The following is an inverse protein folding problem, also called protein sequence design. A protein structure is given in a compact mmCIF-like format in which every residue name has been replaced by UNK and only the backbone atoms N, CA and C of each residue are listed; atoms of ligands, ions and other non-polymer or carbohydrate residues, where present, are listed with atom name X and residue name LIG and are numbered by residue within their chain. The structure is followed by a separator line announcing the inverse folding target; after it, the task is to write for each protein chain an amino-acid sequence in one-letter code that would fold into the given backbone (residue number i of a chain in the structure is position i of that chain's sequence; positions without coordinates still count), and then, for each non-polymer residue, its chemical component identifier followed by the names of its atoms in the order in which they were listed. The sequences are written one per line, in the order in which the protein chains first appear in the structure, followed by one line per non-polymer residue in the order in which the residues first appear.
data_IF_798778145941
#
_entry.id   IF_798778145941
#
_cell.length_a   1.000
_cell.length_b   1.000
_cell.length_c   1.000
_cell.angle_alpha   90.00
_cell.angle_beta   90.00
_cell.angle_gamma   90.00
#
_symmetry.space_group_name_H-M   'P 1'
#
loop_
_entity.id
_entity.type
_entity.pdbx_description
1 polymer ?
#
# COMPACT_ATOMS: atom_id res chain seq x y z
N UNK A 1 8.67 1.38 5.24
CA UNK A 1 10.16 0.72 4.44
C UNK A 1 10.98 1.07 5.49
N UNK A 2 11.56 -0.31 6.08
CA UNK A 2 13.07 -0.20 7.08
C UNK A 2 14.03 -0.15 6.31
N UNK A 3 14.91 0.85 6.62
CA UNK A 3 16.33 1.02 5.98
C UNK A 3 17.20 1.37 7.12
N UNK A 4 18.59 1.61 6.96
CA UNK A 4 19.70 1.66 7.52
C UNK A 4 19.39 2.93 8.56
N UNK A 5 19.99 3.19 9.29
CA UNK A 5 19.64 4.20 9.97
C UNK A 5 18.52 3.99 11.13
N UNK A 6 17.50 3.48 10.45
CA UNK A 6 16.04 3.40 11.76
C UNK A 6 16.50 2.94 13.45
N UNK A 7 15.42 4.11 13.95
CA UNK A 7 15.96 3.36 15.63
C UNK A 7 14.54 2.57 15.97
N UNK A 8 15.06 1.90 16.79
CA UNK A 8 13.62 0.88 17.69
C UNK A 8 12.86 2.13 18.21
N UNK A 9 11.34 2.84 18.25
CA UNK A 9 11.21 3.48 19.23
C UNK A 9 11.10 3.37 20.61
N UNK A 10 11.45 2.19 20.89
CA UNK A 10 10.99 1.81 22.46
C UNK A 10 12.61 1.86 23.02
N UNK A 11 13.58 1.55 22.88
CA UNK A 11 14.82 1.44 23.45
C UNK A 11 15.79 2.25 22.82
N UNK A 12 15.47 2.90 21.24
CA UNK A 12 16.20 4.73 20.79
C UNK A 12 17.60 3.81 20.12
N UNK A 13 17.91 2.26 19.86
CA UNK A 13 18.38 1.84 19.24
C UNK A 13 18.79 1.60 18.03
N UNK A 14 19.61 1.38 17.02
CA UNK A 14 19.38 1.41 15.92
C UNK A 14 18.87 -0.27 15.58
N UNK A 15 18.41 -0.40 14.37
CA UNK A 15 17.45 -2.17 14.12
C UNK A 15 18.56 -2.36 13.29
N UNK A 16 19.12 -3.96 13.71
CA UNK A 16 19.52 -4.72 12.93
C UNK A 16 19.30 -4.89 11.41
N UNK A 17 19.21 -4.84 10.37
CA UNK A 17 18.62 -5.24 9.48
C UNK A 17 18.53 -6.87 9.38
N UNK A 18 19.83 -7.60 9.79
CA UNK A 18 20.34 -8.52 9.56
C UNK A 18 19.42 -9.34 10.86
N UNK A 19 19.12 -9.23 11.45
CA UNK A 19 18.55 -9.77 12.94
C UNK A 19 16.49 -9.68 12.32
N UNK A 20 16.18 -11.17 12.97
CA UNK A 20 14.71 -10.59 13.13
C UNK A 20 14.33 -9.09 14.20
N UNK A 21 13.11 -8.31 13.15
CA UNK A 21 12.64 -7.52 14.12
C UNK A 21 10.93 -7.35 13.38
N UNK A 22 9.86 -6.92 14.42
CA UNK A 22 8.48 -6.59 14.18
C UNK A 22 8.57 -5.70 13.61
N UNK A 23 7.87 -5.20 12.80
CA UNK A 23 7.38 -3.88 11.36
C UNK A 23 5.91 -3.71 11.99
N UNK A 24 5.17 -2.62 11.93
CA UNK A 24 3.88 -2.18 11.42
C UNK A 24 4.08 -1.30 10.07
N UNK A 25 2.82 -1.63 9.79
CA UNK A 25 2.55 -0.56 8.50
C UNK A 25 1.28 -0.14 8.82
N UNK A 26 1.37 1.88 8.15
CA UNK A 26 0.31 2.53 8.27
C UNK A 26 -0.07 3.10 9.66
N UNK A 27 -0.65 4.20 10.03
CA UNK A 27 -1.06 4.49 10.96
C UNK A 27 -2.72 3.77 11.36
N UNK A 28 -2.55 3.02 12.49
CA UNK A 28 -3.47 2.33 13.20
C UNK A 28 -4.36 2.63 14.53
N UNK A 29 -4.01 4.24 15.00
CA UNK A 29 -4.30 4.31 15.94
C UNK A 29 -4.21 5.90 15.42
N UNK A 30 -5.04 6.63 15.84
CA UNK A 30 -5.35 8.19 15.77
C UNK A 30 -4.09 8.97 16.65
N UNK A 31 -4.28 10.00 15.29
CA UNK A 31 -2.66 10.62 15.67
C UNK A 31 -2.59 11.43 17.33
N UNK A 32 -3.94 11.38 18.33
CA UNK A 32 -3.66 12.09 19.14
C UNK A 32 -3.66 10.62 20.46
N UNK A 33 -3.36 9.79 19.76
CA UNK A 33 -3.09 8.29 20.86
C UNK A 33 -2.30 7.85 21.18
N UNK A 34 -1.54 7.95 22.21
CA UNK A 34 -0.19 7.96 22.97
C UNK A 34 0.72 6.71 22.44
N UNK A 35 0.15 5.78 21.62
CA UNK A 35 0.70 4.50 20.72
C UNK A 35 0.97 5.14 19.57
N UNK A 36 0.57 5.92 18.90
CA UNK A 36 0.63 6.67 17.28
C UNK A 36 1.76 6.60 16.80
N UNK A 37 2.61 6.91 17.70
CA UNK A 37 3.78 7.36 17.58
C UNK A 37 4.88 5.74 17.10
N UNK A 38 4.31 4.56 17.53
CA UNK A 38 4.79 3.39 17.37
C UNK A 38 4.21 2.80 16.20
N UNK A 39 3.26 3.23 15.30
CA UNK A 39 2.75 3.04 14.25
C UNK A 39 3.67 3.10 13.05
N UNK A 40 3.45 2.46 11.68
CA UNK A 40 4.49 2.63 10.90
C UNK A 40 6.28 2.24 11.11
N UNK A 41 6.27 2.22 12.33
CA UNK A 41 7.78 1.53 13.07
C UNK A 41 8.20 0.06 13.02
N UNK A 42 9.60 0.07 13.08
CA UNK A 42 10.14 -1.11 12.96
C UNK A 42 10.60 -1.14 14.55
N UNK A 43 10.63 -2.32 14.85
CA UNK A 43 11.07 -2.72 16.65
C UNK A 43 12.02 -3.96 16.53
N UNK A 44 12.92 -3.96 17.76
CA UNK A 44 13.81 -4.96 17.79
C UNK A 44 12.52 -6.08 18.43
N UNK A 45 12.38 -7.61 18.99
CA UNK A 45 11.57 -8.41 19.11
C UNK A 45 11.66 -8.54 20.31
N UNK A 46 12.54 -8.14 21.06
CA UNK A 46 13.08 -8.58 22.44
C UNK A 46 12.02 -7.36 23.05
N UNK A 47 12.58 -5.94 22.34
CA UNK A 47 11.90 -4.49 22.85
C UNK A 47 10.03 -4.84 22.78
N UNK A 48 9.83 -5.47 21.52
CA UNK A 48 8.58 -5.12 21.80
C UNK A 48 7.85 -6.31 22.28
N UNK A 49 8.61 -7.65 22.87
CA UNK A 49 7.82 -8.87 23.80
C UNK A 49 8.01 -7.84 25.02
N UNK A 50 8.49 -7.36 25.48
CA UNK A 50 8.98 -6.62 26.86
C UNK A 50 7.78 -5.65 27.10
N UNK A 51 7.56 -4.91 26.08
CA UNK A 51 6.56 -3.60 26.36
C UNK A 51 5.43 -3.67 26.86
N UNK A 52 4.49 -2.81 27.53
CA UNK A 52 3.73 -3.50 28.50
C UNK A 52 2.49 -2.79 27.62
N UNK A 53 2.45 -2.27 26.45
CA UNK A 53 1.64 -1.86 26.21
C UNK A 53 1.27 -3.03 24.77
N UNK A 54 1.95 -4.04 24.60
CA UNK A 54 2.51 -4.87 23.62
C UNK A 54 0.76 -5.48 23.14
N UNK A 55 0.20 -5.74 24.20
CA UNK A 55 -0.93 -6.68 23.86
C UNK A 55 -2.28 -5.38 23.14
N UNK A 56 -2.48 -4.56 23.66
CA UNK A 56 -3.37 -3.56 23.33
C UNK A 56 -2.55 -2.99 21.86
N UNK A 57 -1.50 -2.44 21.16
CA UNK A 57 -0.93 -2.74 20.42
C UNK A 57 -1.18 -3.53 19.80
N UNK A 58 -0.63 -4.46 19.85
CA UNK A 58 -1.28 -5.69 18.87
C UNK A 58 -2.88 -6.50 18.62
N UNK A 59 -3.26 -6.10 19.35
CA UNK A 59 -4.60 -6.27 19.10
C UNK A 59 -5.53 -5.19 18.47
N UNK A 60 -4.57 -3.93 18.81
CA UNK A 60 -5.19 -2.93 17.19
C UNK A 60 -4.75 -3.06 16.10
N UNK A 61 -3.67 -3.22 15.91
CA UNK A 61 -3.13 -3.89 14.70
C UNK A 61 -3.52 -5.15 14.00
N UNK A 62 -3.91 -5.99 14.37
CA UNK A 62 -4.66 -7.32 14.03
C UNK A 62 -5.98 -7.00 13.37
N UNK A 63 -6.64 -6.19 14.63
CA UNK A 63 -8.15 -5.62 13.61
C UNK A 63 -8.15 -5.01 12.68
N UNK A 64 -7.09 -4.13 12.93
CA UNK A 64 -6.48 -3.03 11.40
C UNK A 64 -6.67 -4.13 10.13
N UNK A 65 -5.87 -4.82 10.44
CA UNK A 65 -5.26 -5.89 9.65
C UNK A 65 -6.81 -6.42 8.67
N UNK A 66 -7.60 -7.11 9.65
CA UNK A 66 -8.90 -7.98 9.35
C UNK A 66 -9.69 -6.49 8.54
N UNK A 67 -9.89 -5.62 9.24
CA UNK A 67 -10.48 -4.62 8.31
C UNK A 67 -10.09 -4.17 6.96
N UNK A 68 -8.57 -3.93 6.57
CA UNK A 68 -7.96 -4.00 5.53
C UNK A 68 -8.53 -4.99 4.41
N UNK A 69 -8.20 -6.35 4.82
CA UNK A 69 -8.41 -7.67 4.36
C UNK A 69 -10.00 -8.01 3.93
N UNK A 70 -10.36 -6.86 4.26
CA UNK A 70 -11.93 -7.33 4.34
C UNK A 70 -12.67 -6.08 2.50
N UNK A 71 -11.57 -5.46 2.51
CA UNK A 71 -11.67 -4.46 1.33
C UNK A 71 -10.72 -4.79 0.09
N UNK A 72 -9.55 -5.19 1.00
CA UNK A 72 -8.79 -6.10 -0.39
C UNK A 72 -9.30 -7.43 -1.12
N UNK A 73 -9.23 -7.03 -2.58
CA UNK A 73 -10.35 -7.72 -3.23
C UNK A 73 -9.03 -9.03 -3.60
N UNK A 74 -8.00 -9.10 -3.77
CA UNK A 74 -7.11 -10.02 -4.14
C UNK A 74 -7.64 -11.35 -2.72
N UNK A 75 -7.46 -11.03 -1.59
CA UNK A 75 -7.66 -11.74 -0.38
C UNK A 75 -8.88 -11.90 -0.01
N UNK A 76 -8.56 -13.17 0.47
CA UNK A 76 -9.91 -14.22 1.04
C UNK A 76 -9.96 -14.14 2.20
N UNK A 77 -10.78 -14.18 3.54
CA UNK A 77 -10.74 -14.28 4.59
C UNK A 77 -11.55 -15.75 4.94
N UNK A 78 -10.46 -16.82 5.17
CA UNK A 78 -10.81 -17.95 5.30
C UNK A 78 -11.31 -18.59 7.06
N UNK A 79 -11.17 -17.67 7.75
CA UNK A 79 -11.24 -17.56 9.32
C UNK A 79 -10.86 -16.14 9.92
N UNK A 80 -11.88 -16.11 10.84
CA UNK A 80 -11.71 -14.41 11.64
C UNK A 80 -12.18 -15.27 13.45
N UNK A 81 -11.73 -15.06 14.00
CA UNK A 81 -11.72 -14.98 15.29
C UNK A 81 -11.47 -13.62 16.14
N UNK A 82 -11.40 -14.44 17.54
CA UNK A 82 -10.65 -13.19 18.32
C UNK A 82 -9.51 -13.39 18.61
N UNK A 83 -8.62 -14.35 18.06
CA UNK A 83 -6.96 -15.13 18.94
C UNK A 83 -6.36 -15.11 17.39
N UNK A 84 -7.31 -15.36 15.81
CA UNK A 84 -6.85 -15.56 14.77
C UNK A 84 -7.42 -15.14 13.66
N UNK A 85 -6.63 -14.61 12.77
CA UNK A 85 -7.37 -14.46 11.62
C UNK A 85 -6.27 -15.55 10.04
N UNK A 86 -7.03 -15.85 9.26
CA UNK A 86 -6.50 -16.84 8.32
C UNK A 86 -6.93 -16.03 7.04
N UNK A 87 -5.88 -15.30 6.25
CA UNK A 87 -6.56 -14.96 4.74
C UNK A 87 -5.60 -15.83 3.59
N UNK A 88 -5.96 -15.74 2.56
CA UNK A 88 -5.46 -16.42 1.03
C UNK A 88 -5.68 -15.49 0.41
N UNK A 89 -4.38 -16.09 -0.76
CA UNK A 89 -4.83 -15.24 -1.99
C UNK A 89 -4.57 -16.50 -3.35
N UNK A 90 -5.39 -16.88 -3.87
CA UNK A 90 -5.08 -18.28 -4.47
C UNK A 90 -4.51 -17.66 -6.14
N UNK A 91 -4.44 -16.33 -6.00
CA UNK A 91 -3.72 -15.63 -7.37
C UNK A 91 -2.37 -15.71 -7.08
N UNK A 92 -1.70 -15.17 -6.01
CA UNK A 92 -0.29 -14.94 -5.40
C UNK A 92 -0.06 -16.71 -4.59
N UNK A 93 -1.04 -17.74 -4.88
CA UNK A 93 -0.70 -18.83 -4.04
C UNK A 93 -0.21 -18.95 -2.35
N UNK A 94 -0.73 -17.95 -1.62
CA UNK A 94 0.19 -17.89 -0.23
C UNK A 94 -1.27 -17.38 0.68
N UNK A 95 -0.94 -17.70 2.04
CA UNK A 95 -1.76 -18.07 2.91
C UNK A 95 -1.28 -17.10 4.18
N UNK A 96 -1.85 -16.12 4.72
CA UNK A 96 -1.29 -14.97 5.55
C UNK A 96 -2.10 -15.47 7.22
N UNK A 97 -1.64 -16.02 8.02
CA UNK A 97 -1.88 -16.19 9.71
C UNK A 97 -1.77 -15.31 10.65
N UNK A 98 -2.41 -14.34 11.05
CA UNK A 98 -2.24 -13.14 12.25
C UNK A 98 -2.77 -14.07 13.44
N UNK A 99 -1.84 -13.53 14.49
CA UNK A 99 -2.24 -13.55 15.64
C UNK A 99 -2.77 -12.19 16.63
N UNK A 100 -3.91 -11.92 16.95
CA UNK A 100 -3.97 -11.30 17.80
C UNK A 100 -2.75 -10.91 18.95
N UNK A 101 -2.15 -11.52 19.43
CA UNK A 101 -1.42 -11.59 20.66
C UNK A 101 -0.29 -10.59 20.13
N UNK A 102 0.27 -11.46 19.26
CA UNK A 102 1.78 -10.23 18.41
C UNK A 102 0.93 -9.28 17.34
N UNK A 103 0.11 -9.23 16.38
CA UNK A 103 -0.31 -8.45 15.91
C UNK A 103 0.65 -8.90 14.41
N UNK A 104 1.55 -9.66 14.87
CA UNK A 104 2.27 -10.22 13.57
C UNK A 104 1.88 -11.82 12.73
N UNK A 105 2.22 -11.82 11.64
CA UNK A 105 2.15 -12.36 10.38
C UNK A 105 2.77 -13.54 10.36
N UNK A 106 2.35 -14.85 9.96
CA UNK A 106 2.91 -16.06 8.91
C UNK A 106 2.48 -16.11 8.16
N UNK A 107 3.92 -16.07 6.86
CA UNK A 107 3.62 -16.39 5.52
C UNK A 107 3.78 -17.68 5.02
N UNK A 108 2.78 -18.22 4.20
CA UNK A 108 2.99 -20.01 4.01
C UNK A 108 2.18 -19.83 2.54
N UNK A 109 3.44 -20.87 1.77
CA UNK A 109 2.43 -21.23 0.61
C UNK A 109 1.61 -21.86 0.67
N UNK A 110 0.47 -21.40 -0.19
CA UNK A 110 -0.90 -22.09 0.13
C UNK A 110 -0.59 -23.55 -0.55
N UNK A 111 0.08 -23.95 -1.03
CA UNK A 111 0.08 -25.75 -1.80
C UNK A 111 0.90 -26.29 -0.45
N UNK A 112 2.10 -25.35 0.11
CA UNK A 112 2.18 -25.89 1.52
C UNK A 112 1.67 -26.10 2.88
N UNK A 113 0.27 -25.31 2.92
CA UNK A 113 -0.32 -25.41 4.11
C UNK A 113 -0.45 -26.46 4.95
N UNK A 114 -1.14 -27.31 4.29
CA UNK A 114 -0.89 -29.43 4.84
C UNK A 114 0.52 -29.89 5.44
N UNK A 115 1.51 -29.31 4.89
CA UNK A 115 3.17 -30.08 5.42
C UNK A 115 3.50 -28.54 6.72
N UNK A 116 3.08 -27.86 6.82
CA UNK A 116 3.32 -26.76 7.20
C UNK A 116 2.86 -26.65 8.73
N UNK A 117 1.59 -27.23 8.25
CA UNK A 117 0.28 -27.59 9.15
C UNK A 117 0.52 -28.95 10.18
N UNK A 118 0.98 -29.89 9.40
CA UNK A 118 1.58 -30.91 10.19
C UNK A 118 2.61 -31.29 11.65
N UNK A 119 3.84 -29.74 10.97
CA UNK A 119 4.78 -29.89 11.69
C UNK A 119 5.09 -28.68 12.53
N UNK A 120 4.74 -28.28 13.78
CA UNK A 120 4.77 -27.14 14.38
C UNK A 120 6.07 -26.26 14.90
N UNK A 121 6.92 -27.76 15.08
CA UNK A 121 8.41 -27.17 15.15
C UNK A 121 8.95 -26.35 13.93
N UNK A 122 8.62 -27.12 13.02
CA UNK A 122 9.45 -26.70 11.53
C UNK A 122 8.65 -25.46 11.53
N UNK A 123 7.35 -25.21 11.49
CA UNK A 123 6.21 -23.82 11.01
C UNK A 123 6.82 -22.66 12.03
N UNK A 124 7.64 -22.65 12.97
CA UNK A 124 7.60 -21.59 13.85
C UNK A 124 9.81 -21.73 13.98
N UNK A 125 9.87 -22.52 13.36
CA UNK A 125 11.48 -22.31 13.19
C UNK A 125 12.22 -20.70 12.84
N UNK A 126 12.74 -20.34 13.25
CA UNK A 126 13.59 -18.85 13.50
C UNK A 126 12.46 -17.72 14.37
N UNK A 127 11.32 -17.94 14.48
CA UNK A 127 10.23 -16.91 14.82
C UNK A 127 10.43 -17.34 16.41
N UNK A 128 10.85 -15.75 17.36
CA UNK A 128 11.22 -15.07 18.17
C UNK A 128 10.14 -15.94 18.93
N UNK A 129 10.67 -16.32 20.57
CA UNK A 129 9.76 -16.86 21.08
C UNK A 129 7.90 -16.57 21.93
N UNK A 130 8.02 -15.18 21.57
CA UNK A 130 6.93 -14.81 21.84
C UNK A 130 5.72 -15.03 20.64
N UNK A 131 6.34 -15.18 19.41
CA UNK A 131 5.53 -15.72 18.40
C UNK A 131 5.53 -17.34 17.81
N UNK A 132 6.36 -18.11 18.38
CA UNK A 132 6.01 -19.00 18.75
C UNK A 132 5.07 -19.50 19.63
N UNK A 133 5.02 -19.00 20.72
CA UNK A 133 3.52 -19.55 22.09
C UNK A 133 2.52 -18.83 21.38
N UNK A 134 2.44 -17.50 20.87
CA UNK A 134 0.99 -17.31 20.42
C UNK A 134 0.54 -18.26 19.13
N UNK A 135 1.38 -18.61 18.39
CA UNK A 135 1.18 -19.59 17.36
C UNK A 135 0.57 -20.63 17.69
N UNK A 136 1.31 -21.59 18.82
CA UNK A 136 1.02 -22.82 19.91
C UNK A 136 -0.40 -22.75 20.46
N UNK A 137 -0.56 -21.72 20.69
CA UNK A 137 -2.34 -21.18 21.13
C UNK A 137 -3.15 -21.26 19.83
N UNK A 138 -2.53 -21.17 18.81
CA UNK A 138 -4.18 -20.74 17.86
C UNK A 138 -3.78 -21.92 17.18
N UNK A 139 -2.48 -22.85 17.51
CA UNK A 139 -2.52 -23.82 16.49
C UNK A 139 -3.68 -25.02 16.47
N UNK A 140 -3.82 -25.47 17.59
CA UNK A 140 -5.03 -26.49 17.44
C UNK A 140 -6.82 -25.83 16.67
N UNK A 141 -6.84 -24.32 16.70
CA UNK A 141 -7.56 -23.87 15.77
C UNK A 141 -7.70 -24.29 14.78
N UNK A 142 -6.26 -23.88 14.08
CA UNK A 142 -5.70 -24.18 12.29
C UNK A 142 -6.53 -25.36 11.90
N UNK A 143 -5.77 -26.67 12.95
CA UNK A 143 -5.84 -28.19 12.52
C UNK A 143 -7.11 -28.49 12.47
N UNK A 144 -8.25 -28.19 13.05
CA UNK A 144 -9.48 -28.22 13.22
C UNK A 144 -10.05 -27.52 12.22
N UNK A 145 -10.59 -26.21 12.05
CA UNK A 145 -11.34 -25.33 11.57
C UNK A 145 -10.27 -25.32 9.47
N UNK A 146 -9.23 -25.69 9.97
CA UNK A 146 -9.05 -25.14 8.29
C UNK A 146 -7.62 -26.67 8.25
N UNK A 147 -7.95 -27.80 8.05
CA UNK A 147 -6.83 -28.48 7.91
C UNK A 147 -6.31 -29.04 6.81
N UNK A 148 -6.77 -28.08 5.48
CA UNK A 148 -6.29 -28.14 4.42
C UNK A 148 -6.46 -26.96 3.08
N UNK A 149 -5.71 -26.34 2.09
CA UNK A 149 -6.06 -25.54 1.24
C UNK A 149 -7.08 -25.15 0.58
N UNK A 150 -7.30 -26.90 0.14
CA UNK A 150 -9.22 -27.12 0.04
C UNK A 150 -9.54 -26.33 0.44
N UNK A 151 -9.82 -26.71 1.64
CA UNK A 151 -10.93 -25.89 2.93
C UNK A 151 -11.07 -24.85 3.38
N UNK A 152 -9.84 -24.06 3.29
CA UNK A 152 -9.20 -22.80 3.13
C UNK A 152 -9.89 -21.83 2.10
N UNK A 153 -9.75 -22.46 0.68
CA UNK A 153 -10.35 -22.05 -0.28
C UNK A 153 -11.65 -21.92 -0.20
N UNK A 154 -11.97 -22.64 -0.04
CA UNK A 154 -13.99 -23.06 0.21
C UNK A 154 -14.84 -22.22 1.17
N UNK A 155 -13.81 -21.82 2.26
CA UNK A 155 -14.40 -21.29 3.14
C UNK A 155 -14.49 -19.50 2.76
N UNK A 156 -13.93 -18.86 2.01
CA UNK A 156 -13.32 -17.54 1.28
C UNK A 156 -14.80 -17.29 0.25
N UNK A 157 -15.26 -16.25 0.73
CA UNK A 157 -17.02 -15.65 -0.10
C UNK A 157 -16.11 -14.99 -1.39
N UNK A 158 -15.50 -15.94 -2.39
CA UNK A 158 -15.17 -15.45 -3.31
C UNK A 158 -16.00 -14.44 -4.36
N UNK A 159 -17.35 -14.96 -4.34
CA UNK A 159 -18.23 -13.79 -5.06
C UNK A 159 -18.35 -12.44 -4.37
N UNK A 160 -18.45 -11.92 -2.98
CA UNK A 160 -18.51 -11.18 -2.62
C UNK A 160 -16.53 -10.52 -2.93
N UNK A 161 -15.42 -11.03 -3.19
CA UNK A 161 -14.22 -10.72 -3.59
C UNK A 161 -14.33 -10.24 -4.75
N UNK A 162 -14.81 -11.05 -5.97
CA UNK A 162 -14.81 -10.64 -7.34
C UNK A 162 -15.95 -9.61 -7.24
N UNK A 163 -16.90 -8.90 -6.81
CA UNK A 163 -18.01 -7.76 -6.84
C UNK A 163 -16.98 -6.41 -6.49
N UNK A 164 -15.79 -6.80 -5.15
CA UNK A 164 -15.04 -6.34 -5.04
C UNK A 164 -13.82 -5.48 -6.34
N UNK A 165 -13.44 -6.71 -6.70
CA UNK A 165 -12.65 -6.34 -7.53
C UNK A 165 -13.08 -5.87 -9.08
N UNK A 166 -14.75 -6.07 -9.53
CA UNK A 166 -15.31 -5.39 -10.16
C UNK A 166 -15.36 -4.06 -10.35
N UNK A 167 -16.03 -3.69 -8.84
CA UNK A 167 -16.03 -2.60 -8.45
C UNK A 167 -14.58 -1.49 -8.43
N UNK A 168 -13.47 -2.45 -8.59
CA UNK A 168 -12.40 -1.42 -8.58
C UNK A 168 -11.95 -1.12 -10.01
N UNK A 169 -12.50 -2.40 -10.99
CA UNK A 169 -12.08 -2.17 -12.42
C UNK A 169 -12.84 -1.13 -13.16
N UNK A 170 -14.03 -0.83 -12.70
CA UNK A 170 -15.14 -0.04 -12.64
C UNK A 170 -14.74 1.19 -12.46
N UNK A 171 -14.26 1.76 -11.50
CA UNK A 171 -13.72 3.16 -10.88
C UNK A 171 -12.08 3.08 -11.51
N UNK A 172 -11.52 2.86 -11.73
CA UNK A 172 -10.31 2.89 -12.43
C UNK A 172 -10.50 3.36 -14.23
N UNK A 173 -11.76 1.99 -14.63
CA UNK A 173 -12.12 2.85 -15.80
C UNK A 173 -12.52 4.19 -16.32
N UNK A 174 -13.22 4.65 -15.46
CA UNK A 174 -14.36 5.91 -14.87
C UNK A 174 -13.08 7.33 -15.13
N UNK A 175 -11.98 6.53 -14.00
CA UNK A 175 -10.87 7.78 -13.98
C UNK A 175 -10.09 7.71 -15.40
N UNK A 176 -9.68 6.59 -15.74
CA UNK A 176 -9.08 6.48 -16.65
C UNK A 176 -9.46 7.46 -17.64
N UNK A 177 -11.08 6.99 -18.23
CA UNK A 177 -12.16 8.26 -18.89
C UNK A 177 -12.08 9.74 -18.96
N UNK A 178 -11.88 9.60 -18.08
CA UNK A 178 -11.67 11.50 -17.23
C UNK A 178 -10.42 12.27 -17.22
N UNK A 179 -9.54 11.16 -17.17
CA UNK A 179 -7.97 11.48 -17.45
C UNK A 179 -7.75 12.03 -18.69
N UNK A 180 -8.43 10.81 -19.08
CA UNK A 180 -8.40 11.01 -21.36
C UNK A 180 -9.06 12.16 -21.67
N UNK A 181 -10.08 12.97 -20.88
CA UNK A 181 -11.30 13.65 -21.52
C UNK A 181 -10.39 14.89 -21.21
N UNK A 182 -9.78 15.19 -19.55
CA UNK A 182 -8.95 16.48 -19.87
C UNK A 182 -7.82 16.43 -20.51
N UNK A 183 -7.24 15.43 -20.80
CA UNK A 183 -6.24 15.56 -21.70
C UNK A 183 -6.57 15.90 -23.07
N UNK A 184 -7.77 15.38 -24.14
CA UNK A 184 -8.66 15.86 -24.79
C UNK A 184 -8.68 17.50 -25.00
N UNK A 185 -9.23 17.57 -24.02
CA UNK A 185 -9.86 19.52 -23.67
C UNK A 185 -8.81 20.51 -23.74
N UNK A 186 -7.15 19.94 -22.81
CA UNK A 186 -6.37 20.42 -22.43
C UNK A 186 -5.41 20.68 -24.01
N UNK A 187 -5.38 19.82 -24.95
CA UNK A 187 -4.70 19.47 -26.07
C UNK A 187 -5.52 20.33 -27.34
N UNK A 188 -6.90 20.20 -27.10
CA UNK A 188 -7.93 21.11 -27.80
C UNK A 188 -7.69 22.44 -27.45
N UNK A 189 -7.08 22.99 -26.94
CA UNK A 189 -6.91 24.37 -26.12
C UNK A 189 -5.65 24.43 -26.73
N UNK A 190 -4.69 24.13 -26.85
CA UNK A 190 -3.29 24.05 -27.10
C UNK A 190 -3.91 24.17 -28.59
N UNK A 191 -4.46 23.34 -29.61
CA UNK A 191 -4.68 23.50 -30.69
C UNK A 191 -5.30 24.91 -31.39
N UNK A 192 -6.06 25.38 -30.46
CA UNK A 192 -7.14 26.59 -30.49
C UNK A 192 -6.15 27.76 -30.52
N UNK A 193 -4.99 27.85 -29.11
CA UNK A 193 -4.08 28.20 -29.02
C UNK A 193 -2.46 28.96 -30.00
N UNK A 194 -2.55 27.92 -30.30
CA UNK A 194 -1.56 27.87 -31.93
C UNK A 194 -1.96 28.49 -33.09
N UNK A 195 -3.54 28.17 -33.33
CA UNK A 195 -4.17 28.64 -34.71
C UNK A 195 -4.93 30.32 -34.25
N UNK A 196 -4.04 30.72 -33.58
CA UNK A 196 -4.55 32.24 -32.92
C UNK A 196 -3.34 32.80 -33.06
N UNK A 197 -1.97 32.45 -33.05
CA UNK A 197 -1.06 32.51 -33.13
C UNK A 197 -0.59 33.54 -32.02
N UNK A 198 -0.63 32.60 -31.11
CA UNK A 198 0.03 32.64 -29.83
C UNK A 198 1.35 32.92 -29.32
N UNK A 199 1.79 33.89 -28.27
CA UNK A 199 3.08 34.12 -28.28
C UNK A 199 3.83 33.57 -27.02
N UNK A 200 5.03 33.33 -26.50
CA UNK A 200 5.54 32.88 -24.84
C UNK A 200 5.06 33.94 -24.00
N UNK A 201 4.49 33.31 -23.20
CA UNK A 201 3.79 33.87 -22.42
C UNK A 201 5.11 34.58 -21.00
N UNK A 202 6.42 34.48 -21.26
CA UNK A 202 7.75 34.30 -20.63
C UNK A 202 8.38 35.58 -21.01
N UNK A 203 8.62 35.43 -22.35
CA UNK A 203 9.80 36.15 -23.07
C UNK A 203 9.09 37.20 -24.09
N UNK A 204 7.33 36.81 -24.30
CA UNK A 204 6.95 37.59 -25.56
C UNK A 204 6.99 37.31 -27.20
N UNK A 205 8.17 36.00 -27.26
CA UNK A 205 8.17 35.55 -28.42
C UNK A 205 7.45 35.14 -29.04
N UNK A 206 7.31 35.31 -30.61
CA UNK A 206 6.23 34.82 -31.50
C UNK A 206 6.38 33.38 -31.62
N UNK A 207 6.01 32.81 -32.01
CA UNK A 207 5.13 31.67 -33.12
C UNK A 207 6.84 29.85 -31.92
N UNK A 208 5.99 30.02 -31.08
CA UNK A 208 6.50 28.82 -29.84
C UNK A 208 6.35 27.37 -30.61
N UNK A 209 7.16 26.41 -30.25
CA UNK A 209 7.06 25.23 -31.21
C UNK A 209 6.19 24.15 -30.32
N UNK A 210 5.08 23.48 -30.82
CA UNK A 210 3.99 22.65 -30.65
C UNK A 210 4.66 21.29 -30.45
N UNK A 211 4.83 20.69 -29.76
CA UNK A 211 4.61 19.59 -29.31
C UNK A 211 3.43 18.71 -29.14
N UNK A 212 3.05 17.92 -30.26
CA UNK A 212 2.19 17.05 -29.84
C UNK A 212 2.29 15.73 -29.55
N UNK A 213 1.70 15.72 -28.41
CA UNK A 213 2.08 14.09 -27.47
C UNK A 213 0.89 13.62 -27.50
N UNK A 214 -0.01 13.81 -28.45
CA UNK A 214 -1.08 12.42 -29.07
C UNK A 214 -2.36 12.67 -27.65
N UNK A 215 -2.94 11.88 -28.21
CA UNK A 215 -4.68 11.26 -27.51
C UNK A 215 -4.66 11.35 -25.87
N UNK A 216 -3.26 10.64 -25.39
CA UNK A 216 -3.29 9.97 -23.75
C UNK A 216 -2.60 10.61 -23.25
N UNK A 217 -1.91 11.82 -23.93
CA UNK A 217 -0.91 12.98 -22.84
C UNK A 217 -1.25 14.89 -23.44
N UNK A 218 -0.76 15.02 -22.55
CA UNK A 218 -0.87 16.65 -22.57
C UNK A 218 0.57 17.09 -23.81
N UNK A 219 -0.15 17.89 -24.68
CA UNK A 219 1.01 18.29 -25.67
C UNK A 219 1.24 19.52 -24.72
N UNK A 220 2.43 20.03 -25.80
CA UNK A 220 2.96 21.46 -25.10
C UNK A 220 3.42 22.56 -25.94
N UNK A 221 4.15 23.67 -25.40
CA UNK A 221 4.49 24.50 -26.22
C UNK A 221 5.90 24.48 -25.99
N UNK A 222 7.22 24.91 -26.64
CA UNK A 222 8.63 25.04 -26.01
C UNK A 222 8.91 26.73 -26.88
N UNK A 223 9.38 27.54 -26.24
CA UNK A 223 9.79 28.85 -27.06
C UNK A 223 11.34 28.72 -27.15
N UNK A 224 11.44 28.95 -28.51
CA UNK A 224 13.33 28.82 -29.06
C UNK A 224 14.18 29.85 -28.09
N UNK A 225 13.03 31.02 -28.02
CA UNK A 225 13.92 32.26 -27.66
C UNK A 225 14.61 31.76 -26.23
N UNK A 226 13.57 31.74 -25.24
CA UNK A 226 14.10 31.56 -23.92
C UNK A 226 14.14 30.00 -23.16
N UNK A 227 13.83 29.38 -24.16
CA UNK A 227 13.98 27.29 -23.49
C UNK A 227 12.53 27.02 -22.64
N UNK A 228 11.68 27.60 -22.43
CA UNK A 228 11.15 27.12 -21.71
C UNK A 228 9.65 26.49 -22.34
N UNK A 229 9.31 25.88 -21.75
CA UNK A 229 7.95 24.64 -21.66
C UNK A 229 6.89 25.06 -20.98
N UNK A 230 5.91 25.49 -21.74
CA UNK A 230 4.16 25.84 -21.17
C UNK A 230 3.27 24.91 -22.01
N UNK A 231 2.30 25.58 -21.02
CA UNK A 231 0.90 24.93 -21.78
C UNK A 231 -0.20 26.02 -22.05
N UNK A 232 -1.43 26.15 -22.76
CA UNK A 232 -1.91 26.78 -23.06
C UNK A 232 -2.86 27.89 -21.94
N UNK A 233 -2.79 29.38 -21.93
CA UNK A 233 -2.98 29.77 -20.52
C UNK A 233 -4.54 29.53 -19.91
N UNK A 234 -5.37 29.51 -20.92
CA UNK A 234 -6.25 29.26 -20.42
C UNK A 234 -6.65 27.67 -19.01
N UNK A 235 -5.48 26.65 -19.95
CA UNK A 235 -5.43 25.64 -18.67
C UNK A 235 -4.60 25.56 -17.30
N UNK A 236 -4.03 27.11 -17.78
CA UNK A 236 -3.02 27.02 -16.09
C UNK A 236 -3.62 27.82 -14.96
N UNK A 237 -4.72 28.23 -15.66
CA UNK A 237 -6.14 28.56 -14.15
C UNK A 237 -6.45 27.58 -13.43
N UNK A 238 -6.81 26.58 -14.04
CA UNK A 238 -7.51 25.20 -13.41
C UNK A 238 -6.43 24.19 -12.97
N UNK A 239 -5.08 23.97 -13.55
CA UNK A 239 -3.82 23.37 -12.92
C UNK A 239 -3.50 23.84 -11.95
N UNK A 240 -3.79 23.59 -11.16
CA UNK A 240 -2.79 23.61 -9.70
C UNK A 240 -1.52 22.50 -9.23
N UNK A 241 -1.37 22.54 -10.68
CA UNK A 241 0.35 21.87 -10.75
C UNK A 241 1.31 22.90 -10.65
N UNK A 242 1.94 22.84 -10.00
CA UNK A 242 2.88 24.05 -8.92
C UNK A 242 3.68 24.70 -10.33
N UNK A 243 3.56 25.58 -9.99
CA UNK A 243 4.97 26.50 -10.37
C UNK A 243 5.62 25.90 -10.39
N UNK A 244 6.74 25.51 -10.73
CA UNK A 244 8.44 25.43 -10.37
C UNK A 244 8.68 27.11 -10.39
N UNK A 245 8.80 27.43 -9.47
CA UNK A 245 9.82 28.42 -9.39
C UNK A 245 10.76 28.47 -8.94
N UNK A 246 12.05 28.42 -10.49
CA UNK A 246 13.27 28.08 -10.75
C UNK A 246 13.61 29.47 -9.64
N UNK A 247 14.08 29.15 -8.39
CA UNK A 247 14.49 30.50 -7.91
C UNK A 247 16.04 31.08 -8.66
N UNK A 248 15.40 32.16 -9.30
CA UNK A 248 16.94 33.07 -10.17
C UNK A 248 18.05 33.50 -9.34
N UNK A 249 19.17 32.75 -10.12
CA UNK A 249 20.24 32.74 -9.23
C UNK A 249 20.66 34.32 -9.45
N UNK A 250 21.03 34.51 -8.12
CA UNK A 250 21.18 35.82 -7.67
C UNK A 250 23.07 36.58 -7.95
#
# INVERSE_FOLDING_TARGET
MVYEGVCCPICKQEIDLDAPYFATSEPFFPSEHPLFKYCDAAMHWDCYAAWPSRSEFARRYFETQIEGEKRNYYWGIALSRDEVAVTVSIDIGQVIVMTAETGDTARVGLNQWEEWLADFDQAVEGLHPVQQDAFREVWPILRDVLPSATVMVRRVDWEAKNKLLWARVELCRIQEEERLRTVRTYNKACQLWINRGGFCPYCGADNPRFEDRGPERKSEFHCIACGQSFGPPEANAASSFGVYLKDAPT
#
